data_IF_284925790287
#
_entry.id   IF_284925790287
#
_cell.length_a   1.000
_cell.length_b   1.000
_cell.length_c   1.000
_cell.angle_alpha   90.00
_cell.angle_beta   90.00
_cell.angle_gamma   90.00
#
_symmetry.space_group_name_H-M   'P 1'
#
loop_
_entity.id
_entity.type
_entity.pdbx_description
1 polymer ?
#
# COMPACT_ATOMS: atom_id res chain seq x y z
N UNK A 1 -16.03 -30.84 -23.88
CA UNK A 1 -17.29 -30.04 -23.62
C UNK A 1 -16.65 -29.15 -22.31
N UNK A 2 -15.34 -28.18 -22.36
CA UNK A 2 -15.21 -27.90 -20.94
C UNK A 2 -15.98 -26.40 -20.83
N UNK A 3 -16.31 -26.61 -19.62
CA UNK A 3 -16.84 -25.64 -18.63
C UNK A 3 -16.07 -24.79 -18.46
N UNK A 4 -15.82 -23.50 -19.68
CA UNK A 4 -15.57 -22.29 -18.75
C UNK A 4 -16.46 -21.84 -18.13
N UNK A 5 -15.64 -21.73 -16.81
CA UNK A 5 -16.49 -21.07 -15.57
C UNK A 5 -15.78 -19.62 -16.31
N UNK A 6 -16.97 -18.79 -16.39
CA UNK A 6 -16.75 -17.43 -16.51
C UNK A 6 -17.42 -16.52 -14.92
N UNK A 7 -16.41 -17.00 -14.48
CA UNK A 7 -16.81 -16.39 -12.41
C UNK A 7 -16.81 -14.82 -13.00
N UNK A 8 -18.19 -14.38 -13.23
CA UNK A 8 -18.55 -12.99 -13.41
C UNK A 8 -18.00 -12.02 -12.14
N UNK A 9 -16.74 -10.76 -12.71
CA UNK A 9 -15.99 -10.22 -12.20
C UNK A 9 -16.97 -9.21 -10.71
N UNK A 10 -18.13 -10.04 -9.99
CA UNK A 10 -18.62 -9.31 -9.29
C UNK A 10 -19.29 -10.27 -8.31
N UNK A 11 -18.28 -11.55 -8.17
CA UNK A 11 -18.62 -11.90 -7.16
C UNK A 11 -17.90 -11.72 -5.92
N UNK A 12 -18.11 -11.04 -4.90
CA UNK A 12 -17.18 -10.48 -3.90
C UNK A 12 -16.86 -11.32 -3.21
N UNK A 13 -17.23 -12.37 -3.03
CA UNK A 13 -16.73 -13.67 -2.09
C UNK A 13 -15.39 -14.71 -2.76
N UNK A 14 -15.32 -14.64 -3.98
CA UNK A 14 -14.56 -14.74 -5.17
C UNK A 14 -13.22 -13.54 -4.51
N UNK A 15 -13.44 -12.37 -4.79
CA UNK A 15 -12.53 -11.74 -4.41
C UNK A 15 -11.88 -11.45 -3.38
N UNK A 16 -12.30 -12.33 -2.20
CA UNK A 16 -11.81 -12.11 -0.69
C UNK A 16 -11.42 -13.77 -0.56
N UNK A 17 -11.56 -14.35 -1.18
CA UNK A 17 -11.00 -15.76 -0.99
C UNK A 17 -9.68 -15.80 -1.51
N UNK A 18 -9.56 -14.90 -2.99
CA UNK A 18 -8.41 -14.85 -4.02
C UNK A 18 -7.94 -13.88 -2.65
N UNK A 19 -8.11 -12.77 -1.73
CA UNK A 19 -7.17 -11.67 -1.11
C UNK A 19 -6.55 -12.56 -0.18
N UNK A 20 -7.68 -13.62 0.68
CA UNK A 20 -6.58 -14.28 1.96
C UNK A 20 -5.94 -15.72 1.49
N UNK A 21 -5.96 -16.13 0.28
CA UNK A 21 -4.45 -16.54 -0.19
C UNK A 21 -3.73 -16.22 -0.81
N UNK A 22 -3.51 -14.79 -1.43
CA UNK A 22 -2.48 -14.02 -1.64
C UNK A 22 -1.71 -13.19 -0.55
N UNK A 23 -2.90 -12.81 0.54
CA UNK A 23 -2.20 -12.90 1.79
C UNK A 23 -0.98 -13.58 2.61
N UNK A 24 -1.75 -14.75 2.51
CA UNK A 24 -1.27 -16.18 3.00
C UNK A 24 0.17 -16.65 2.74
N UNK A 25 -0.13 -16.09 1.14
CA UNK A 25 1.72 -16.64 0.51
C UNK A 25 2.40 -15.48 0.92
N UNK A 26 1.74 -14.50 0.74
CA UNK A 26 2.74 -13.16 0.67
C UNK A 26 3.29 -13.12 2.41
N UNK A 27 2.76 -13.13 3.50
CA UNK A 27 2.99 -13.18 4.58
C UNK A 27 3.67 -14.69 5.05
N UNK A 28 3.94 -15.74 4.56
CA UNK A 28 5.02 -16.70 4.34
C UNK A 28 5.94 -16.43 3.33
N UNK A 29 6.60 -15.49 2.82
CA UNK A 29 7.71 -15.03 2.30
C UNK A 29 7.43 -15.44 0.56
N UNK A 30 6.25 -15.48 0.31
CA UNK A 30 6.01 -16.06 -1.01
C UNK A 30 5.28 -15.48 -2.10
N UNK A 31 5.82 -14.38 -1.81
CA UNK A 31 5.44 -12.81 -2.62
C UNK A 31 5.31 -13.00 -3.95
N UNK A 32 6.69 -13.64 -4.47
CA UNK A 32 6.38 -14.03 -6.20
C UNK A 32 4.99 -14.83 -6.23
N UNK A 33 4.86 -15.52 -5.73
CA UNK A 33 3.98 -16.93 -6.42
C UNK A 33 2.35 -15.83 -6.09
N UNK A 34 2.05 -15.20 -5.17
CA UNK A 34 0.84 -14.58 -4.65
C UNK A 34 0.94 -13.65 -5.59
N UNK A 35 1.69 -13.08 -6.21
CA UNK A 35 1.78 -12.14 -7.49
C UNK A 35 1.47 -13.03 -8.70
N UNK A 36 1.75 -14.07 -9.19
CA UNK A 36 1.48 -14.89 -9.93
C UNK A 36 0.24 -15.06 -10.00
N UNK A 37 -0.21 -15.38 -8.97
CA UNK A 37 -1.94 -15.70 -8.96
C UNK A 37 -2.68 -14.39 -9.36
N UNK A 38 -2.51 -13.10 -8.80
CA UNK A 38 -2.94 -12.11 -8.90
C UNK A 38 -2.53 -11.52 -10.90
N UNK A 39 -1.53 -11.97 -11.43
CA UNK A 39 -1.64 -11.83 -13.16
C UNK A 39 -2.33 -13.06 -13.69
N UNK A 40 -2.59 -13.72 -13.18
CA UNK A 40 -3.49 -14.76 -13.91
C UNK A 40 -5.09 -14.41 -14.31
N UNK A 41 -5.31 -13.58 -13.27
CA UNK A 41 -6.58 -12.80 -13.32
C UNK A 41 -6.73 -11.89 -14.59
N UNK A 42 -7.98 -11.74 -14.98
CA UNK A 42 -8.61 -10.46 -16.09
C UNK A 42 -9.14 -9.59 -14.74
N UNK A 43 -9.25 -9.84 -13.74
CA UNK A 43 -9.91 -8.73 -12.28
C UNK A 43 -8.79 -7.90 -12.03
N UNK A 44 -9.74 -6.38 -12.06
CA UNK A 44 -8.88 -5.08 -11.76
C UNK A 44 -10.23 -4.57 -10.63
N UNK A 45 -10.37 -5.35 -9.46
CA UNK A 45 -10.85 -4.61 -8.16
C UNK A 45 -9.57 -3.62 -7.04
N UNK A 46 -10.16 -2.56 -7.20
CA UNK A 46 -8.96 -1.96 -5.96
C UNK A 46 -8.08 -2.26 -4.95
N UNK A 47 -8.98 -3.75 -4.71
CA UNK A 47 -8.28 -4.39 -3.71
C UNK A 47 -7.40 -5.36 -4.05
N UNK A 48 -7.70 -6.21 -5.66
CA UNK A 48 -6.37 -6.72 -6.09
C UNK A 48 -5.12 -6.18 -6.70
N UNK A 49 -5.67 -4.42 -6.86
CA UNK A 49 -4.99 -3.72 -7.36
C UNK A 49 -3.89 -3.44 -6.30
N UNK A 50 -4.57 -3.22 -5.36
CA UNK A 50 -3.40 -2.96 -4.32
C UNK A 50 -2.73 -4.13 -3.74
N UNK A 51 -3.46 -5.20 -3.79
CA UNK A 51 -2.64 -6.43 -3.60
C UNK A 51 -2.03 -6.97 -4.54
N UNK A 52 -1.92 -6.32 -5.69
CA UNK A 52 -0.40 -6.77 -6.99
C UNK A 52 0.68 -5.72 -6.28
N UNK A 53 0.40 -4.28 -5.70
CA UNK A 53 1.17 -3.37 -5.49
C UNK A 53 1.88 -3.75 -4.19
N UNK A 54 1.32 -4.24 -3.45
CA UNK A 54 1.86 -4.74 -2.23
C UNK A 54 2.85 -6.37 -2.13
N UNK A 55 2.39 -6.64 -3.47
CA UNK A 55 3.30 -8.14 -3.74
C UNK A 55 4.37 -7.33 -4.49
N UNK A 56 4.46 -6.45 -5.35
CA UNK A 56 5.20 -6.04 -5.92
C UNK A 56 6.32 -5.22 -5.06
N UNK A 57 6.35 -4.46 -4.30
CA UNK A 57 7.04 -4.06 -2.99
C UNK A 57 7.63 -5.20 -2.37
N UNK A 58 7.18 -6.17 -2.08
CA UNK A 58 7.74 -7.47 -1.28
C UNK A 58 8.85 -8.17 -2.35
N UNK A 59 8.66 -7.59 -3.72
CA UNK A 59 9.79 -8.72 -4.47
C UNK A 59 10.99 -7.62 -4.99
N UNK A 60 10.49 -6.50 -4.00
CA UNK A 60 11.93 -5.09 -4.44
C UNK A 60 11.13 -4.98 -5.88
N UNK A 61 10.60 -4.83 -6.95
CA UNK A 61 9.67 -4.15 -7.76
C UNK A 61 8.95 -2.80 -7.25
N UNK A 62 9.75 -1.79 -6.71
CA UNK A 62 9.36 -0.48 -6.61
C UNK A 62 8.52 -0.34 -7.39
N UNK A 63 9.19 0.18 -8.75
CA UNK A 63 8.46 1.09 -9.74
C UNK A 63 7.12 0.60 -10.35
N UNK A 64 7.45 -0.84 -10.65
CA UNK A 64 6.31 -1.39 -11.07
C UNK A 64 4.89 -1.36 -10.12
N UNK A 65 5.31 -1.50 -8.61
CA UNK A 65 4.50 -1.19 -7.91
C UNK A 65 3.79 0.21 -7.96
N UNK A 66 4.70 1.48 -8.14
CA UNK A 66 4.00 2.44 -8.21
C UNK A 66 3.38 2.58 -9.80
N UNK A 67 3.67 1.97 -10.57
CA UNK A 67 2.87 1.95 -11.82
C UNK A 67 1.40 1.37 -11.28
N UNK A 68 1.12 0.23 -10.77
CA UNK A 68 0.16 -0.46 -10.86
C UNK A 68 -0.95 0.62 -9.27
N UNK A 69 0.04 1.08 -8.57
CA UNK A 69 -1.08 2.36 -7.53
C UNK A 69 -1.85 3.23 -8.10
N UNK A 70 -0.68 3.90 -9.15
CA UNK A 70 -1.29 5.32 -10.14
C UNK A 70 -2.29 4.61 -10.62
N UNK A 71 -2.45 3.56 -11.47
CA UNK A 71 -3.14 3.45 -12.37
C UNK A 71 -4.99 3.44 -11.96
N UNK A 72 -4.83 3.07 -10.41
CA UNK A 72 -6.60 3.40 -10.30
C UNK A 72 -6.72 4.34 -8.75
N UNK A 73 -5.28 5.02 -8.15
CA UNK A 73 -5.69 5.79 -7.22
C UNK A 73 -5.56 7.07 -7.81
N UNK A 74 -5.26 7.24 -8.75
CA UNK A 74 -5.21 8.86 -9.30
C UNK A 74 -6.41 9.22 -9.66
N UNK A 75 -6.76 10.60 -9.54
CA UNK A 75 -8.27 11.37 -9.66
C UNK A 75 -8.43 11.92 -11.52
N UNK A 76 -9.40 12.00 -12.09
CA UNK A 76 -9.77 12.46 -13.06
C UNK A 76 -8.40 13.75 -13.29
N UNK A 77 -7.71 13.57 -14.14
CA UNK A 77 -6.51 14.77 -14.23
C UNK A 77 -4.96 14.43 -13.52
N UNK A 78 -4.73 13.14 -13.00
CA UNK A 78 -3.79 12.61 -12.74
C UNK A 78 -2.90 13.63 -11.43
N UNK A 79 -3.41 14.82 -11.13
CA UNK A 79 -2.41 15.57 -10.19
C UNK A 79 -2.42 15.17 -8.44
N UNK A 80 -4.30 14.54 -8.19
CA UNK A 80 -3.95 13.87 -7.03
C UNK A 80 -4.46 12.60 -7.21
N UNK A 81 -4.34 11.86 -5.40
CA UNK A 81 -5.07 10.97 -5.40
C UNK A 81 -6.84 10.92 -5.15
N UNK A 82 -7.21 9.98 -5.70
CA UNK A 82 -8.59 9.69 -4.75
C UNK A 82 -9.20 9.41 -3.41
N UNK A 83 -10.36 10.26 -3.09
CA UNK A 83 -10.29 10.38 -1.94
C UNK A 83 -11.14 9.25 -1.24
N UNK A 84 -12.09 8.39 -2.08
CA UNK A 84 -12.85 7.42 -2.21
C UNK A 84 -12.14 6.08 -1.87
N UNK A 85 -11.20 6.49 -2.10
CA UNK A 85 -10.23 4.67 -1.48
C UNK A 85 -9.68 4.33 0.29
N UNK A 86 -9.70 3.38 0.65
CA UNK A 86 -8.90 3.06 1.64
C UNK A 86 -7.62 3.84 2.26
N UNK A 87 -7.60 4.26 3.42
CA UNK A 87 -6.05 4.55 3.55
C UNK A 87 -5.16 4.25 3.65
N UNK A 88 -5.53 2.78 3.58
CA UNK A 88 -4.32 1.89 3.32
C UNK A 88 -3.69 1.42 1.93
N UNK A 89 -4.66 1.92 1.17
CA UNK A 89 -4.10 1.57 -0.59
C UNK A 89 -3.17 2.93 -0.59
N UNK A 90 -3.73 4.24 -0.01
CA UNK A 90 -2.99 5.30 -0.26
C UNK A 90 -1.69 5.82 0.48
N UNK A 91 -1.33 4.85 1.47
CA UNK A 91 -0.23 4.41 2.63
C UNK A 91 0.78 3.48 1.44
N UNK A 92 0.24 2.28 0.73
CA UNK A 92 0.79 1.51 0.26
C UNK A 92 1.31 2.39 -1.45
N UNK A 93 0.95 3.20 -1.51
CA UNK A 93 1.39 3.70 -2.98
C UNK A 93 2.64 4.72 -2.14
N UNK A 94 2.50 5.36 -1.09
CA UNK A 94 3.51 6.52 -0.09
C UNK A 94 4.62 5.46 0.20
N UNK A 95 4.41 4.36 0.59
CA UNK A 95 5.60 3.49 0.74
C UNK A 95 6.36 2.87 0.25
N UNK A 96 5.54 2.73 -1.50
CA UNK A 96 6.15 2.30 -2.62
C UNK A 96 6.91 3.92 -3.34
N UNK A 97 6.60 4.78 -3.04
CA UNK A 97 7.28 5.71 -3.61
C UNK A 97 8.76 6.18 -1.94
N UNK A 98 8.43 5.88 -1.44
CA UNK A 98 9.69 5.81 -0.17
C UNK A 98 11.06 4.88 -0.84
N UNK A 99 10.35 3.64 -0.70
CA UNK A 99 11.23 2.06 -1.28
C UNK A 99 12.25 2.64 -2.63
N UNK A 100 11.20 3.47 -3.21
CA UNK A 100 12.10 3.61 -4.67
C UNK A 100 12.80 4.82 -4.76
N UNK A 101 13.42 5.42 -3.30
CA UNK A 101 14.23 6.67 -3.26
C UNK A 101 13.44 7.65 -3.79
N UNK A 102 11.96 7.83 -3.68
CA UNK A 102 10.97 9.02 -3.75
C UNK A 102 10.63 9.87 -2.63
N UNK A 103 11.10 10.00 -1.74
CA UNK A 103 10.53 10.27 -0.37
C UNK A 103 9.98 11.70 -0.09
N UNK A 104 10.62 12.33 -0.96
CA UNK A 104 9.17 13.25 -1.06
C UNK A 104 7.48 12.99 -1.50
N UNK A 105 8.09 12.27 -2.60
CA UNK A 105 6.39 11.74 -2.96
C UNK A 105 5.64 10.75 -2.01
N UNK A 106 6.67 10.50 -1.41
CA UNK A 106 6.59 9.39 0.03
C UNK A 106 5.32 10.39 1.30
N UNK A 107 6.03 11.86 1.44
CA UNK A 107 5.90 12.49 2.34
C UNK A 107 4.23 13.33 1.72
N UNK A 108 4.25 13.49 0.62
CA UNK A 108 3.32 14.72 0.03
C UNK A 108 2.13 13.65 0.03
N UNK A 109 2.35 12.29 -0.38
CA UNK A 109 1.06 11.65 -0.58
C UNK A 109 0.59 11.40 0.92
N UNK A 110 1.41 11.60 1.92
CA UNK A 110 0.89 11.35 3.41
C UNK A 110 0.22 12.66 4.08
N UNK A 111 0.39 13.72 3.38
CA UNK A 111 -0.05 15.18 4.00
C UNK A 111 -1.41 15.14 3.18
N UNK A 112 -1.36 14.79 2.59
CA UNK A 112 -3.21 14.72 1.63
C UNK A 112 -4.20 13.38 2.39
N UNK A 113 -4.01 12.56 2.79
CA UNK A 113 -4.17 11.71 3.31
C UNK A 113 -5.44 12.38 4.99
N UNK A 114 -6.79 12.04 4.59
CA UNK A 114 -7.12 12.68 5.90
C UNK A 114 -7.41 11.70 6.67
N UNK A 115 -7.89 11.67 8.27
CA UNK A 115 -7.51 10.83 9.53
C UNK A 115 -6.48 11.15 9.91
N UNK A 116 -5.90 11.77 10.36
CA UNK A 116 -4.73 11.53 10.74
C UNK A 116 -4.31 10.77 11.99
N UNK A 117 -5.12 9.61 12.51
CA UNK A 117 -5.38 8.71 13.82
C UNK A 117 -5.66 7.36 13.03
N UNK A 118 -5.51 7.15 11.85
CA UNK A 118 -5.80 6.02 10.82
C UNK A 118 -4.27 5.33 11.31
N UNK A 119 -4.75 3.99 11.32
CA UNK A 119 -3.79 2.83 11.73
C UNK A 119 -2.56 2.36 10.73
N UNK A 120 -3.11 2.61 9.39
CA UNK A 120 -1.90 2.61 8.35
C UNK A 120 -1.32 4.24 8.17
N UNK A 121 -1.96 4.80 8.37
CA UNK A 121 -1.13 6.54 8.03
C UNK A 121 -0.29 6.57 9.02
N UNK A 122 -0.83 6.32 10.67
CA UNK A 122 0.25 6.38 11.85
C UNK A 122 1.28 5.75 11.56
N UNK A 123 0.99 4.40 11.24
CA UNK A 123 2.32 3.56 10.80
C UNK A 123 3.50 3.82 9.32
N UNK A 124 2.58 4.59 9.05
CA UNK A 124 3.76 5.05 7.15
C UNK A 124 4.12 6.06 7.96
N UNK A 125 3.99 7.20 8.54
CA UNK A 125 4.58 8.62 9.13
C UNK A 125 5.62 8.18 10.22
N UNK A 126 5.27 6.46 11.30
CA UNK A 126 6.22 6.47 12.16
C UNK A 126 7.61 5.47 11.07
N UNK A 127 7.25 5.49 9.77
CA UNK A 127 8.80 4.99 9.44
C UNK A 127 9.06 6.11 8.54
N UNK A 128 8.49 7.23 8.07
CA UNK A 128 9.06 8.59 7.71
C UNK A 128 9.99 9.48 8.60
N UNK A 129 9.46 9.29 9.75
CA UNK A 129 9.50 10.31 10.88
C UNK A 129 11.52 9.02 11.11
N UNK A 130 11.09 7.87 11.56
CA UNK A 130 12.40 7.06 11.72
C UNK A 130 13.74 7.64 10.80
N UNK A 131 12.94 7.53 9.49
CA UNK A 131 13.80 7.71 8.36
C UNK A 131 14.52 9.05 8.50
N UNK A 132 13.74 9.86 8.73
CA UNK A 132 13.99 11.25 9.16
C UNK A 132 14.79 11.51 10.34
N UNK A 133 14.85 10.52 11.29
CA UNK A 133 16.14 10.88 12.36
C UNK A 133 17.16 9.99 12.05
N UNK A 134 17.22 9.15 11.13
CA UNK A 134 18.49 8.20 11.03
C UNK A 134 19.17 8.95 9.89
N UNK A 135 18.95 10.36 8.84
CA UNK A 135 19.46 11.29 8.90
C UNK A 135 20.62 12.23 9.76
N UNK A 136 21.40 12.30 9.23
CA UNK A 136 22.61 13.49 9.60
C UNK A 136 21.88 14.84 10.06
N UNK A 137 22.51 15.75 10.63
CA UNK A 137 22.25 17.02 10.78
C UNK A 137 22.05 17.87 9.63
N UNK A 138 23.12 17.33 8.95
CA UNK A 138 23.47 18.25 7.51
C UNK A 138 22.14 17.82 6.18
N UNK A 139 22.07 16.01 6.17
CA UNK A 139 20.95 15.62 5.89
C UNK A 139 19.61 15.79 6.03
N UNK A 140 19.61 16.49 7.14
CA UNK A 140 17.98 16.96 7.65
C UNK A 140 17.87 18.41 7.12
N UNK A 141 18.74 19.04 7.75
CA UNK A 141 18.73 20.72 7.11
C UNK A 141 18.87 20.81 5.54
N UNK A 142 19.37 19.78 5.00
CA UNK A 142 18.80 19.61 3.48
C UNK A 142 17.83 19.14 3.35
N UNK A 143 17.43 18.23 3.72
CA UNK A 143 16.23 17.58 3.52
C UNK A 143 14.80 18.61 3.57
N UNK A 144 14.97 19.72 4.51
CA UNK A 144 14.19 20.04 5.04
C UNK A 144 14.25 22.02 3.65
N UNK A 145 15.05 22.11 3.21
CA UNK A 145 15.49 22.92 2.51
C UNK A 145 14.87 22.34 0.45
N UNK A 146 14.62 21.06 0.88
CA UNK A 146 14.02 20.45 -0.27
C UNK A 146 15.21 19.62 -1.22
N UNK A 147 16.52 19.37 -0.71
CA UNK A 147 17.63 18.54 -1.06
C UNK A 147 17.26 16.95 -0.74
N UNK A 148 16.91 16.02 -1.54
CA UNK A 148 16.87 14.88 -1.45
C UNK A 148 18.06 13.93 -0.77
N UNK A 149 18.09 13.63 -0.08
CA UNK A 149 18.72 12.55 1.00
C UNK A 149 19.31 11.15 0.25
N UNK A 150 20.76 10.86 -0.26
CA UNK A 150 21.00 9.68 -0.56
C UNK A 150 21.04 9.16 0.67
N UNK A 151 19.75 8.20 1.62
CA UNK A 151 19.94 7.44 1.91
C UNK A 151 18.53 6.57 2.18
N UNK A 152 18.98 5.27 1.90
CA UNK A 152 17.59 4.66 1.50
C UNK A 152 16.51 4.58 2.36
N UNK A 153 15.11 4.57 2.70
CA UNK A 153 14.07 4.17 3.19
C UNK A 153 14.10 2.72 4.20
N UNK A 154 14.34 2.69 5.61
CA UNK A 154 14.26 1.43 5.84
C UNK A 154 12.86 1.55 6.56
N UNK A 155 12.22 0.04 6.50
CA UNK A 155 10.99 -0.35 6.70
C UNK A 155 11.17 -1.28 7.77
N UNK A 156 10.71 -1.65 8.71
CA UNK A 156 10.78 -2.67 9.88
C UNK A 156 9.64 -3.15 10.15
N UNK A 157 9.37 -4.67 9.62
CA UNK A 157 8.42 -5.11 9.45
C UNK A 157 7.73 -5.65 8.44
N UNK A 158 6.37 -6.03 8.08
CA UNK A 158 5.62 -6.34 6.80
C UNK A 158 5.81 -5.24 5.67
N UNK A 159 5.95 -5.07 4.98
CA UNK A 159 5.85 -4.48 3.54
C UNK A 159 4.40 -4.51 3.09
N UNK A 160 3.66 -3.03 3.36
CA UNK A 160 2.52 -3.02 2.77
C UNK A 160 1.61 -3.60 3.70
N UNK A 161 0.05 -3.12 3.17
CA UNK A 161 -1.29 -3.61 4.27
C UNK A 161 -2.14 -4.19 2.97
N UNK A 162 -2.36 -5.84 2.90
CA UNK A 162 -3.49 -5.94 2.09
C UNK A 162 -4.91 -5.35 2.29
N UNK A 163 -5.48 -5.56 3.58
CA UNK A 163 -6.46 -5.42 4.32
C UNK A 163 -6.17 -4.34 5.19
N UNK A 164 -7.29 -3.79 5.71
CA UNK A 164 -7.16 -2.67 6.71
C UNK A 164 -6.80 -3.56 8.02
N UNK A 165 -6.48 -3.02 9.02
CA UNK A 165 -6.65 -4.01 10.68
C UNK A 165 -8.17 -4.09 10.94
N UNK A 166 -8.41 -5.38 11.36
CA UNK A 166 -9.76 -5.35 11.50
C UNK A 166 -10.47 -4.29 12.83
N UNK A 167 -11.03 -3.66 12.60
CA UNK A 167 -11.68 -2.61 13.72
C UNK A 167 -12.46 -3.71 14.52
N UNK A 168 -11.30 -4.13 15.38
CA UNK A 168 -12.03 -4.60 17.18
C UNK A 168 -13.22 -3.50 17.28
N UNK A 169 -14.61 -3.74 16.82
CA UNK A 169 -15.67 -3.28 17.62
C UNK A 169 -15.61 -3.77 18.73
N UNK A 170 -14.88 -2.92 19.95
CA UNK A 170 -15.44 -2.88 21.19
C UNK A 170 -16.69 -2.37 20.47
N UNK A 171 -16.95 -3.58 21.25
CA UNK A 171 -18.41 -3.37 21.48
C UNK A 171 -18.88 -3.00 22.90
N UNK A 172 -19.27 -1.67 22.67
CA UNK A 172 -19.73 -1.11 23.76
C UNK A 172 -20.61 -1.82 24.87
N UNK A 173 -20.16 -2.36 25.93
CA UNK A 173 -20.66 -2.99 26.81
C UNK A 173 -20.73 -1.88 28.14
N UNK A 174 -21.75 -0.76 27.38
CA UNK A 174 -22.79 -0.14 28.58
C UNK A 174 -23.83 -0.01 27.88
N UNK A 175 -24.67 -1.08 28.56
CA UNK A 175 -25.83 -1.13 28.17
C UNK A 175 -26.17 -2.37 29.74
N UNK A 176 -27.02 -2.12 30.81
CA UNK A 176 -27.26 -0.90 31.59
C UNK A 176 -27.49 -1.27 33.11
#
# INVERSE_FOLDING_TARGET
>A
MSRTIRYSASDPTYVERLLDKVTELADSGRANEALALLTNFDLQSPELLNATGVCLMRCERYDDAIRVFRSYQMAAGGIRTRDDLPNHHRCNFALALGLSARVGGMSDVLKEIGNPDDADVVRTRAILDRWTASLSWTGRLGWWLGVAPDVPLAVDGPIGTFRPAAVTEQVTAKTA
#
